data_IF_830672506072
#
_entry.id   IF_830672506072
#
_cell.length_a   1.000
_cell.length_b   1.000
_cell.length_c   1.000
_cell.angle_alpha   90.00
_cell.angle_beta   90.00
_cell.angle_gamma   90.00
#
_symmetry.space_group_name_H-M   'P 1'
#
loop_
_entity.id
_entity.type
_entity.pdbx_description
1 polymer ?
#
# COMPACT_ATOMS: atom_id res chain seq x y z
N UNK A 1 -2.53 19.95 5.71
CA UNK A 1 -2.57 21.11 5.23
C UNK A 1 -3.42 20.79 4.12
N UNK A 2 -4.53 21.28 3.41
CA UNK A 2 -4.83 21.43 2.10
C UNK A 2 -5.03 22.50 1.39
N UNK A 3 -4.61 22.13 0.03
CA UNK A 3 -4.50 23.45 -0.81
C UNK A 3 -6.02 23.95 -1.98
N UNK A 4 -6.77 25.05 -1.56
CA UNK A 4 -7.83 24.99 -1.96
C UNK A 4 -7.45 25.31 -3.44
N UNK A 5 -8.85 24.39 -3.85
CA UNK A 5 -8.86 24.36 -5.53
C UNK A 5 -7.43 24.53 -5.93
N UNK A 6 -6.82 23.13 -5.70
CA UNK A 6 -5.14 22.56 -6.05
C UNK A 6 -5.10 23.39 -7.75
N UNK A 7 -6.33 22.48 -8.73
CA UNK A 7 -5.59 22.29 -10.07
C UNK A 7 -5.87 23.67 -11.05
N UNK A 8 -6.45 24.69 -10.13
CA UNK A 8 -6.76 26.26 -10.28
C UNK A 8 -5.27 26.68 -10.26
N UNK A 9 -4.34 26.53 -9.42
CA UNK A 9 -3.07 26.93 -9.67
C UNK A 9 -2.62 26.53 -10.77
N UNK A 10 -2.40 25.38 -11.29
CA UNK A 10 -1.70 25.06 -12.52
C UNK A 10 -1.91 25.84 -13.84
N UNK A 11 -0.44 26.10 -14.34
CA UNK A 11 -0.88 26.96 -15.47
C UNK A 11 -0.27 25.79 -16.92
N UNK A 12 -1.41 26.20 -17.73
CA UNK A 12 -1.62 25.22 -18.90
C UNK A 12 -0.26 25.27 -19.57
N UNK A 13 0.73 24.42 -20.10
CA UNK A 13 1.50 24.67 -21.03
C UNK A 13 0.82 24.11 -22.85
N UNK A 14 -0.33 23.83 -22.70
CA UNK A 14 -1.01 23.20 -23.92
C UNK A 14 -1.87 24.63 -24.26
N UNK A 15 -2.52 24.72 -25.69
CA UNK A 15 -3.58 25.62 -25.91
C UNK A 15 -5.08 24.57 -25.89
N UNK A 16 -5.28 25.16 -24.28
CA UNK A 16 -6.87 24.60 -24.05
C UNK A 16 -8.03 25.79 -24.39
N UNK A 17 -9.05 25.39 -25.42
CA UNK A 17 -10.29 26.15 -25.24
C UNK A 17 -11.27 25.44 -25.24
N UNK A 18 -12.19 26.06 -24.39
CA UNK A 18 -13.36 25.43 -23.69
C UNK A 18 -14.48 26.50 -24.37
N UNK A 19 -15.73 25.92 -24.44
CA UNK A 19 -17.14 26.89 -24.54
C UNK A 19 -16.98 28.06 -23.39
N UNK A 20 -17.99 29.06 -23.63
CA UNK A 20 -18.20 29.94 -22.16
C UNK A 20 -19.38 29.80 -21.39
N UNK A 21 -19.21 29.02 -20.42
CA UNK A 21 -20.38 28.69 -19.21
C UNK A 21 -21.84 29.49 -19.46
N UNK A 22 -22.50 28.26 -19.34
CA UNK A 22 -23.93 28.56 -19.63
C UNK A 22 -24.49 29.81 -18.33
N UNK A 23 -24.89 31.40 -18.80
CA UNK A 23 -24.86 32.23 -17.70
C UNK A 23 -23.72 33.33 -17.95
N UNK A 24 -22.95 33.17 -18.36
CA UNK A 24 -21.35 34.23 -18.41
C UNK A 24 -21.30 33.88 -20.16
N UNK A 25 -21.93 33.78 -21.27
CA UNK A 25 -22.35 34.12 -22.24
C UNK A 25 -22.11 35.70 -22.95
N UNK A 26 -20.66 36.10 -23.21
CA UNK A 26 -20.57 37.31 -23.56
C UNK A 26 -21.47 37.79 -24.86
N UNK A 27 -22.76 38.74 -24.50
CA UNK A 27 -23.14 39.52 -25.67
C UNK A 27 -22.67 39.94 -26.80
N UNK A 28 -22.97 39.38 -28.21
CA UNK A 28 -22.40 39.68 -29.64
C UNK A 28 -20.91 39.24 -29.51
N UNK A 29 -20.62 38.06 -28.58
CA UNK A 29 -19.42 37.32 -28.59
C UNK A 29 -19.87 35.80 -28.54
N UNK A 30 -21.21 35.50 -28.66
CA UNK A 30 -21.95 33.96 -28.43
C UNK A 30 -21.20 33.09 -29.27
N UNK A 31 -20.18 33.27 -29.78
CA UNK A 31 -19.40 31.86 -31.21
C UNK A 31 -18.23 32.02 -30.35
N UNK A 32 -17.43 32.58 -29.71
CA UNK A 32 -16.10 33.11 -28.99
C UNK A 32 -16.03 32.03 -27.83
N UNK A 33 -14.86 31.34 -27.92
CA UNK A 33 -14.48 30.25 -27.30
C UNK A 33 -13.75 30.93 -26.14
N UNK A 34 -13.30 30.44 -24.96
CA UNK A 34 -12.06 30.82 -23.64
C UNK A 34 -10.91 29.93 -24.01
N UNK A 35 -10.20 30.71 -24.28
CA UNK A 35 -8.16 30.66 -24.14
C UNK A 35 -7.95 29.99 -22.59
N UNK A 36 -7.89 28.89 -22.61
CA UNK A 36 -7.77 28.94 -20.75
C UNK A 36 -6.10 28.94 -20.66
N UNK A 37 -5.46 29.94 -19.44
CA UNK A 37 -4.09 29.82 -19.43
C UNK A 37 -3.96 29.13 -17.79
N UNK A 38 -4.48 28.66 -16.98
CA UNK A 38 -4.42 27.89 -16.08
C UNK A 38 -5.62 26.63 -16.35
N UNK A 39 -5.75 25.52 -15.57
CA UNK A 39 -6.12 24.34 -15.49
C UNK A 39 -7.17 24.76 -15.19
N UNK A 40 -8.19 23.14 -15.35
CA UNK A 40 -9.61 23.19 -14.84
C UNK A 40 -10.02 21.98 -14.39
N UNK A 41 -10.61 21.95 -12.87
CA UNK A 41 -11.18 20.58 -13.03
C UNK A 41 -12.21 19.75 -14.06
N UNK A 42 -12.11 18.30 -14.18
CA UNK A 42 -12.01 17.76 -15.42
C UNK A 42 -11.15 17.68 -16.69
N UNK A 43 -9.98 18.45 -17.08
CA UNK A 43 -9.24 18.51 -17.94
C UNK A 43 -8.08 17.37 -17.34
N UNK A 44 -7.70 16.95 -18.55
CA UNK A 44 -6.81 15.19 -18.21
C UNK A 44 -5.40 15.83 -17.95
N UNK A 45 -5.03 17.05 -18.40
CA UNK A 45 -3.64 17.88 -17.90
C UNK A 45 -3.99 18.85 -16.58
N UNK A 46 -4.39 18.73 -15.94
CA UNK A 46 -5.03 19.43 -14.76
C UNK A 46 -3.89 18.78 -13.93
N UNK A 47 -4.00 17.53 -13.24
CA UNK A 47 -3.62 16.91 -12.48
C UNK A 47 -1.79 17.34 -12.51
N UNK A 48 -1.03 17.20 -13.80
CA UNK A 48 0.13 17.61 -14.32
C UNK A 48 0.21 18.81 -13.98
N UNK A 49 -0.21 19.66 -14.34
CA UNK A 49 0.15 21.74 -14.30
C UNK A 49 -0.20 21.80 -12.85
N UNK A 50 -0.77 21.18 -12.13
CA UNK A 50 -0.36 21.11 -10.59
C UNK A 50 0.68 21.04 -10.02
N UNK A 51 0.79 19.68 -9.99
CA UNK A 51 1.91 18.56 -9.35
C UNK A 51 3.46 19.73 -10.12
N UNK A 52 3.34 20.19 -11.14
CA UNK A 52 4.83 20.81 -11.50
C UNK A 52 4.70 21.99 -10.79
N UNK A 53 3.38 22.88 -10.82
CA UNK A 53 3.50 24.27 -9.84
C UNK A 53 3.62 24.11 -8.90
N UNK A 54 3.18 22.73 -7.60
CA UNK A 54 3.64 22.33 -6.42
C UNK A 54 5.45 22.09 -6.59
N UNK A 55 5.69 21.50 -7.29
CA UNK A 55 7.25 20.56 -7.43
C UNK A 55 8.19 21.99 -7.61
N UNK A 56 7.66 23.02 -8.17
CA UNK A 56 8.53 24.09 -8.56
C UNK A 56 8.40 24.81 -7.20
N UNK A 57 7.33 25.16 -6.60
CA UNK A 57 7.48 25.38 -5.34
C UNK A 57 8.30 25.11 -3.99
N UNK A 58 8.20 23.57 -3.79
CA UNK A 58 8.46 23.01 -3.20
C UNK A 58 10.41 23.22 -3.37
N UNK A 59 10.46 22.87 -4.65
CA UNK A 59 12.37 23.20 -4.85
C UNK A 59 12.60 24.67 -4.66
N UNK A 60 12.01 25.85 -4.56
CA UNK A 60 12.39 26.81 -4.93
C UNK A 60 12.60 27.03 -3.42
N UNK A 61 12.11 26.24 -2.43
CA UNK A 61 11.74 26.75 -0.55
C UNK A 61 12.99 25.78 0.08
N UNK A 62 13.56 25.25 -1.41
CA UNK A 62 14.83 24.28 -0.68
C UNK A 62 14.38 22.94 -0.55
N UNK A 63 13.50 22.48 -0.83
CA UNK A 63 13.38 21.01 -0.97
C UNK A 63 13.96 20.26 -2.00
N UNK A 64 14.12 18.70 -1.38
CA UNK A 64 14.47 17.69 -2.28
C UNK A 64 13.54 16.88 -2.59
N UNK A 65 13.21 16.46 -3.76
CA UNK A 65 12.19 15.07 -4.12
C UNK A 65 12.80 13.94 -4.23
N UNK A 66 12.07 12.95 -3.31
CA UNK A 66 12.91 11.77 -3.23
C UNK A 66 13.33 11.26 -4.66
N UNK A 67 14.23 9.84 -4.81
CA UNK A 67 14.30 9.18 -5.71
C UNK A 67 13.74 8.39 -6.07
N UNK A 68 13.40 7.40 -4.63
CA UNK A 68 12.50 6.18 -4.40
C UNK A 68 10.86 6.67 -4.30
N UNK A 69 10.68 8.01 -3.87
CA UNK A 69 9.15 7.95 -3.62
C UNK A 69 8.85 9.44 -4.66
N UNK A 70 8.62 10.08 -5.52
CA UNK A 70 8.17 11.08 -6.31
C UNK A 70 7.14 12.08 -5.34
N UNK A 71 6.31 11.59 -4.42
CA UNK A 71 5.33 11.86 -3.76
C UNK A 71 5.89 12.53 -2.28
N UNK A 72 7.16 12.45 -2.10
CA UNK A 72 8.15 12.67 -0.87
C UNK A 72 8.84 13.75 -1.26
N UNK A 73 9.52 14.98 -0.49
CA UNK A 73 10.17 16.23 -0.78
C UNK A 73 10.89 16.20 0.86
N UNK A 74 11.83 16.20 1.23
CA UNK A 74 12.75 16.56 1.96
C UNK A 74 13.52 17.72 1.67
N UNK A 75 13.45 17.92 3.16
CA UNK A 75 14.25 19.61 3.43
C UNK A 75 15.22 19.48 4.61
N UNK A 76 16.44 20.28 4.68
CA UNK A 76 17.40 20.01 5.98
C UNK A 76 17.95 18.88 6.17
N UNK A 77 18.21 18.58 7.68
CA UNK A 77 19.29 17.66 7.38
C UNK A 77 19.56 17.35 9.43
N UNK A 78 19.27 15.94 9.80
CA UNK A 78 19.31 15.46 11.20
C UNK A 78 17.84 15.85 11.18
N UNK A 79 18.61 16.49 13.01
CA UNK A 79 16.96 16.82 13.82
C UNK A 79 16.47 18.05 13.10
N UNK A 80 16.66 18.66 12.11
CA UNK A 80 16.09 19.76 11.86
C UNK A 80 15.58 18.99 10.04
N UNK A 81 15.14 18.06 10.01
CA UNK A 81 14.97 17.35 8.80
C UNK A 81 13.24 17.37 8.54
N UNK A 82 12.72 17.76 7.88
CA UNK A 82 11.61 18.06 6.91
C UNK A 82 11.28 16.82 6.26
N UNK A 83 10.27 16.43 6.38
CA UNK A 83 9.27 15.42 5.45
C UNK A 83 8.17 15.78 4.47
N UNK A 84 7.64 16.23 3.68
CA UNK A 84 6.82 16.61 3.41
C UNK A 84 6.31 15.09 2.27
N UNK A 85 4.87 14.32 2.55
CA UNK A 85 4.47 13.91 1.93
C UNK A 85 2.96 14.64 1.02
N UNK A 86 2.81 14.19 -0.09
CA UNK A 86 2.21 15.24 -1.46
C UNK A 86 1.45 13.97 -1.89
N UNK A 87 -0.20 14.33 -1.90
CA UNK A 87 -1.35 13.57 -2.36
C UNK A 87 -2.63 14.52 -2.57
N UNK A 88 -2.02 14.72 -4.29
CA UNK A 88 -2.71 16.05 -5.07
C UNK A 88 -3.15 17.82 -4.13
N UNK A 89 -3.96 17.35 -3.40
CA UNK A 89 -4.36 19.24 -2.59
C UNK A 89 -3.68 18.77 -1.18
N UNK A 90 -3.56 17.91 -0.70
CA UNK A 90 -3.20 17.32 0.82
C UNK A 90 -1.37 17.20 1.20
N UNK A 91 -0.89 17.94 1.81
CA UNK A 91 0.28 17.39 2.26
C UNK A 91 0.72 17.67 3.66
N UNK A 92 1.14 16.69 4.37
CA UNK A 92 1.63 16.10 5.64
C UNK A 92 2.87 15.85 5.56
N UNK A 93 2.88 16.90 6.46
CA UNK A 93 4.41 17.89 7.24
C UNK A 93 4.73 16.74 8.60
N UNK A 94 6.04 16.58 8.04
CA UNK A 94 6.84 15.97 9.26
C UNK A 94 8.06 16.61 9.78
N UNK A 95 8.20 16.53 10.89
CA UNK A 95 9.86 17.13 11.26
C UNK A 95 9.87 17.12 12.92
N UNK A 96 11.65 16.92 13.51
CA UNK A 96 11.76 17.04 14.41
C UNK A 96 11.20 18.42 15.14
N UNK A 97 11.48 19.56 14.61
CA UNK A 97 11.17 20.98 15.04
C UNK A 97 10.25 21.56 14.73
N UNK A 98 9.31 22.31 15.43
CA UNK A 98 8.44 22.73 15.28
C UNK A 98 8.41 24.45 15.13
N UNK A 99 9.09 24.92 14.95
CA UNK A 99 9.88 25.93 14.20
C UNK A 99 9.65 25.83 12.85
N UNK A 100 10.43 25.13 12.37
CA UNK A 100 11.11 24.81 11.07
C UNK A 100 9.19 24.20 10.23
N UNK A 101 9.12 23.34 11.04
CA UNK A 101 6.92 23.05 10.45
C UNK A 101 6.47 24.15 10.40
N UNK A 102 6.22 25.69 11.18
CA UNK A 102 5.37 26.78 11.01
C UNK A 102 5.92 27.36 10.21
N UNK A 103 7.47 27.77 10.04
CA UNK A 103 7.68 28.69 8.83
C UNK A 103 7.71 28.17 7.33
N UNK A 104 7.66 26.76 7.09
CA UNK A 104 7.22 26.25 5.99
C UNK A 104 5.93 25.97 5.64
N UNK A 105 4.85 26.00 6.88
CA UNK A 105 3.39 26.52 6.85
C UNK A 105 3.11 27.64 5.93
N UNK A 106 4.00 28.98 6.86
CA UNK A 106 4.23 30.60 6.85
C UNK A 106 4.19 30.88 5.04
N UNK A 107 5.32 29.78 4.62
CA UNK A 107 5.57 30.13 2.97
C UNK A 107 4.94 29.47 2.28
N UNK A 108 4.14 28.29 2.45
CA UNK A 108 3.10 27.65 1.41
C UNK A 108 2.03 28.29 1.70
N UNK A 109 1.34 29.04 2.45
CA UNK A 109 0.46 30.28 2.94
C UNK A 109 0.76 31.44 2.23
N UNK A 110 1.82 31.83 1.92
CA UNK A 110 2.06 33.29 0.93
C UNK A 110 2.00 32.61 -0.68
N UNK A 111 2.38 31.17 -0.90
CA UNK A 111 2.74 31.03 -1.96
C UNK A 111 0.91 30.76 -2.31
N UNK A 112 0.12 29.65 -1.92
CA UNK A 112 -0.71 28.98 -1.85
C UNK A 112 -2.22 29.55 -1.12
N UNK A 113 -3.65 29.56 -1.41
CA UNK A 113 -4.56 29.65 -0.33
C UNK A 113 -4.68 28.11 0.10
N UNK A 114 -4.38 28.00 1.67
CA UNK A 114 -4.51 26.98 2.08
C UNK A 114 -5.13 26.75 3.50
N UNK A 115 -5.62 25.40 3.64
CA UNK A 115 -6.01 25.45 5.15
C UNK A 115 -4.96 24.49 5.97
N UNK A 116 -4.85 24.83 7.10
CA UNK A 116 -4.07 24.26 8.35
C UNK A 116 -5.11 23.58 9.04
N UNK A 117 -5.30 22.39 9.04
CA UNK A 117 -5.56 21.05 9.40
C UNK A 117 -5.42 20.87 11.25
N UNK A 118 -3.95 21.50 11.45
CA UNK A 118 -3.64 21.22 12.35
C UNK A 118 -2.80 19.56 12.25
N UNK A 119 -3.02 19.19 13.80
CA UNK A 119 -2.07 17.69 13.91
C UNK A 119 -3.30 16.68 13.09
N UNK A 120 -2.39 15.94 12.87
CA UNK A 120 -3.54 14.73 11.33
C UNK A 120 -4.04 13.58 12.32
N UNK A 121 -5.28 13.93 12.15
CA UNK A 121 -6.26 12.96 12.69
C UNK A 121 -7.11 12.25 11.90
N UNK A 122 -6.87 12.30 9.89
CA UNK A 122 -7.62 11.95 8.90
C UNK A 122 -6.75 12.57 7.56
N UNK A 123 -6.99 11.33 7.17
CA UNK A 123 -5.85 11.30 5.83
C UNK A 123 -6.25 10.19 5.30
N UNK A 124 -7.03 10.64 3.67
CA UNK A 124 -7.31 9.79 2.71
C UNK A 124 -8.36 8.42 3.44
N UNK A 125 -9.11 8.77 3.87
CA UNK A 125 -9.77 7.42 4.91
C UNK A 125 -9.21 6.92 5.80
N UNK A 126 -8.18 7.17 5.97
CA UNK A 126 -7.59 6.56 7.56
C UNK A 126 -7.36 7.54 8.46
N UNK A 127 -8.07 7.08 9.55
CA UNK A 127 -8.12 7.68 11.18
C UNK A 127 -6.99 7.54 11.47
N UNK A 128 -6.74 8.29 12.51
CA UNK A 128 -4.83 8.79 13.03
C UNK A 128 -5.09 9.50 13.97
N UNK A 129 -4.43 8.20 15.01
CA UNK A 129 -4.79 7.98 16.53
C UNK A 129 -3.24 8.89 17.22
N UNK A 130 -3.00 9.55 17.97
CA UNK A 130 -1.43 10.06 18.22
C UNK A 130 -1.38 10.01 19.49
N UNK A 131 -0.37 9.52 20.01
CA UNK A 131 -0.30 9.72 21.63
C UNK A 131 1.27 9.77 22.22
N UNK A 132 1.21 9.81 23.70
CA UNK A 132 3.11 9.60 23.52
C UNK A 132 3.38 8.29 23.09
N UNK A 133 2.61 6.93 23.69
CA UNK A 133 2.77 6.13 23.12
C UNK A 133 3.37 5.40 21.62
N UNK A 134 2.59 6.26 20.68
CA UNK A 134 2.67 5.91 19.15
C UNK A 134 1.23 6.46 18.86
N UNK A 135 1.81 5.83 17.13
CA UNK A 135 0.15 6.20 16.32
C UNK A 135 -0.41 4.77 15.98
N UNK A 136 -1.67 5.12 16.00
CA UNK A 136 -2.41 4.34 15.36
C UNK A 136 -3.00 4.58 14.38
N UNK A 137 -3.14 3.44 12.82
CA UNK A 137 -3.77 4.01 11.74
C UNK A 137 -5.19 2.65 12.09
N UNK A 138 -6.64 3.54 11.71
CA UNK A 138 -7.51 2.59 11.82
C UNK A 138 -8.38 3.12 10.75
N UNK A 139 -10.14 2.09 10.04
CA UNK A 139 -10.51 2.71 9.35
C UNK A 139 -11.62 2.24 10.04
N UNK A 140 -12.30 2.41 11.58
CA UNK A 140 -13.51 1.78 11.47
C UNK A 140 -14.56 2.78 11.61
N UNK A 141 -14.83 3.82 10.89
CA UNK A 141 -15.98 4.58 10.14
C UNK A 141 -16.07 4.08 8.99
N UNK A 142 -15.05 3.69 8.12
CA UNK A 142 -15.03 2.89 6.79
C UNK A 142 -15.85 1.77 7.19
N UNK A 143 -15.19 0.88 8.18
CA UNK A 143 -15.43 -0.47 8.15
C UNK A 143 -16.86 -0.89 8.69
N UNK A 144 -17.34 0.47 9.39
CA UNK A 144 -18.73 0.05 10.03
C UNK A 144 -19.73 0.47 8.69
N UNK A 145 -19.19 1.39 8.25
CA UNK A 145 -20.65 1.60 6.75
C UNK A 145 -20.31 0.85 5.89
N UNK A 146 -19.37 -0.12 5.68
CA UNK A 146 -19.18 -1.34 4.87
C UNK A 146 -20.25 -2.52 5.31
N UNK A 147 -20.47 -2.58 6.30
CA UNK A 147 -21.29 -3.47 6.93
C UNK A 147 -22.76 -2.87 6.98
N UNK A 148 -23.03 -1.47 6.99
CA UNK A 148 -24.25 -0.73 7.13
C UNK A 148 -24.96 -1.08 5.73
N UNK A 149 -23.71 -0.53 4.24
CA UNK A 149 -24.33 -0.64 2.93
C UNK A 149 -24.06 -2.47 2.75
N UNK A 150 -23.70 -3.44 3.02
CA UNK A 150 -23.94 -4.56 2.58
C UNK A 150 -25.07 -5.49 3.42
N UNK A 151 -25.90 -4.70 4.37
CA UNK A 151 -26.72 -5.44 5.75
C UNK A 151 -26.09 -5.79 6.10
N UNK A 152 -25.02 -5.69 6.47
CA UNK A 152 -24.07 -6.76 7.83
C UNK A 152 -23.97 -6.31 9.22
N UNK A 153 -24.43 -4.78 9.40
CA UNK A 153 -24.71 -4.27 11.08
C UNK A 153 -25.41 -6.05 11.59
N UNK A 154 -24.31 -5.46 12.69
CA UNK A 154 -24.85 -6.25 14.04
C UNK A 154 -25.09 -8.09 13.69
N UNK A 155 -24.81 -8.78 12.59
CA UNK A 155 -24.48 -9.88 12.17
C UNK A 155 -23.56 -10.48 13.68
N UNK A 156 -23.74 -11.83 13.70
CA UNK A 156 -22.57 -12.48 14.40
C UNK A 156 -21.28 -12.68 14.05
N UNK A 157 -20.31 -12.45 15.05
CA UNK A 157 -19.00 -11.92 14.77
C UNK A 157 -18.28 -13.83 14.56
N UNK A 158 -17.60 -13.67 13.71
CA UNK A 158 -16.80 -14.72 13.70
C UNK A 158 -14.79 -14.41 13.62
N UNK A 159 -14.54 -15.28 14.73
CA UNK A 159 -12.87 -15.45 15.09
C UNK A 159 -11.67 -15.46 14.18
N UNK A 160 -11.98 -15.39 12.54
CA UNK A 160 -11.06 -15.82 11.13
C UNK A 160 -11.97 -15.18 10.00
N UNK A 161 -10.99 -14.39 9.57
CA UNK A 161 -12.00 -14.12 8.16
C UNK A 161 -11.80 -15.27 6.99
N UNK A 162 -11.56 -16.32 6.89
CA UNK A 162 -11.81 -17.47 6.39
C UNK A 162 -11.04 -18.49 6.68
N UNK A 163 -12.18 -19.41 6.39
CA UNK A 163 -11.92 -20.92 6.63
C UNK A 163 -10.88 -21.58 6.43
N UNK A 164 -10.71 -22.07 7.27
CA UNK A 164 -8.99 -22.93 7.34
C UNK A 164 -9.35 -23.97 5.88
N UNK A 165 -8.50 -24.13 4.69
CA UNK A 165 -8.41 -25.19 3.85
C UNK A 165 -9.79 -25.22 2.60
N UNK A 166 -10.10 -23.86 2.93
CA UNK A 166 -11.09 -23.33 2.11
C UNK A 166 -10.90 -23.37 0.83
N UNK A 167 -11.30 -24.04 -0.20
CA UNK A 167 -10.85 -24.19 -1.95
C UNK A 167 -12.33 -23.16 -2.57
N UNK A 168 -12.09 -22.15 -3.34
CA UNK A 168 -13.22 -21.70 -4.20
C UNK A 168 -12.54 -21.88 -5.85
N UNK A 169 -13.45 -22.29 -6.54
CA UNK A 169 -13.22 -22.34 -7.88
C UNK A 169 -13.97 -21.15 -9.11
N UNK A 170 -13.47 -20.68 -9.95
CA UNK A 170 -13.95 -19.95 -11.11
C UNK A 170 -15.08 -21.14 -11.96
N UNK A 171 -14.77 -22.55 -11.90
CA UNK A 171 -16.14 -23.45 -12.16
C UNK A 171 -16.82 -23.88 -11.14
N UNK A 172 -17.11 -23.28 -10.07
CA UNK A 172 -18.17 -23.49 -9.13
C UNK A 172 -19.17 -23.63 -10.21
N UNK A 173 -20.11 -24.73 -9.92
CA UNK A 173 -21.45 -25.06 -10.48
C UNK A 173 -22.89 -24.05 -9.62
N UNK A 174 -22.71 -23.18 -8.28
CA UNK A 174 -23.25 -22.81 -7.62
C UNK A 174 -23.96 -21.66 -8.28
N UNK A 175 -25.35 -21.04 -7.69
CA UNK A 175 -26.12 -20.21 -8.22
C UNK A 175 -25.21 -18.93 -8.33
N UNK A 176 -25.29 -18.32 -9.60
CA UNK A 176 -24.66 -17.12 -10.53
C UNK A 176 -25.09 -15.73 -9.47
N UNK A 177 -24.30 -14.92 -9.11
CA UNK A 177 -24.85 -13.61 -8.57
C UNK A 177 -24.86 -12.15 -9.12
N UNK A 178 -24.69 -11.14 -9.15
CA UNK A 178 -24.65 -10.09 -9.95
C UNK A 178 -23.29 -9.82 -9.45
N UNK A 179 -21.96 -9.43 -10.68
CA UNK A 179 -21.09 -9.72 -10.56
C UNK A 179 -21.20 -8.07 -10.36
N UNK A 180 -21.63 -6.88 -10.34
CA UNK A 180 -21.24 -6.03 -10.70
C UNK A 180 -21.50 -5.30 -8.59
N UNK A 181 -22.93 -5.95 -7.94
CA UNK A 181 -22.85 -6.09 -6.58
C UNK A 181 -21.39 -6.31 -5.76
N UNK A 182 -21.06 -7.89 -6.35
CA UNK A 182 -19.66 -8.73 -5.79
C UNK A 182 -18.61 -8.07 -5.78
N UNK A 183 -18.31 -6.75 -6.65
CA UNK A 183 -17.42 -6.24 -7.15
C UNK A 183 -17.14 -5.03 -6.13
N UNK A 184 -18.12 -4.40 -5.97
CA UNK A 184 -18.10 -3.03 -5.22
C UNK A 184 -18.27 -3.53 -3.88
N UNK A 185 -18.66 -4.70 -3.10
CA UNK A 185 -17.97 -4.83 -1.72
C UNK A 185 -16.71 -5.21 -1.56
N UNK A 186 -16.12 -6.42 -2.69
CA UNK A 186 -14.71 -6.73 -2.90
C UNK A 186 -13.73 -5.15 -3.00
N UNK A 187 -14.17 -4.62 -3.81
CA UNK A 187 -13.28 -2.85 -3.86
C UNK A 187 -13.44 -2.47 -2.33
N UNK A 188 -14.44 -2.23 -2.11
CA UNK A 188 -14.16 -1.28 -0.43
C UNK A 188 -13.66 -2.73 0.94
N UNK A 189 -13.33 -3.90 0.42
CA UNK A 189 -12.44 -4.67 1.38
C UNK A 189 -11.43 -4.47 1.07
N UNK A 190 -10.78 -4.40 -0.54
CA UNK A 190 -9.26 -4.02 -0.95
C UNK A 190 -9.23 -2.62 -0.35
N UNK A 191 -9.99 -1.68 -0.24
CA UNK A 191 -9.50 -0.37 0.63
C UNK A 191 -8.77 -0.68 1.97
N UNK A 192 -9.74 -1.36 2.49
CA UNK A 192 -9.64 -1.61 3.87
C UNK A 192 -8.66 -2.26 4.60
N UNK A 193 -7.94 -2.73 3.62
CA UNK A 193 -6.55 -4.02 3.78
C UNK A 193 -5.73 -2.85 3.83
N UNK A 194 -5.33 -1.56 3.59
CA UNK A 194 -4.72 -0.44 3.76
C UNK A 194 -4.01 0.11 5.41
N UNK A 195 -5.04 -0.80 6.52
CA UNK A 195 -4.62 -0.67 7.67
C UNK A 195 -4.93 -2.40 8.18
N UNK A 196 -5.46 -3.41 7.51
CA UNK A 196 -5.71 -4.48 7.73
C UNK A 196 -5.14 -5.33 7.64
N UNK A 197 -3.96 -5.96 7.58
CA UNK A 197 -3.04 -7.12 7.21
C UNK A 197 -3.58 -8.45 7.73
N UNK A 198 -4.28 -8.29 8.31
CA UNK A 198 -4.81 -9.34 8.60
C UNK A 198 -5.92 -10.06 7.65
N UNK A 199 -6.56 -8.87 7.10
CA UNK A 199 -7.83 -9.28 5.78
C UNK A 199 -7.06 -9.46 4.37
N UNK A 200 -5.61 -9.30 4.64
CA UNK A 200 -5.41 -9.32 3.03
C UNK A 200 -5.18 -10.68 2.06
N UNK A 201 -4.80 -12.04 2.72
CA UNK A 201 -5.40 -12.85 1.93
C UNK A 201 -6.59 -13.16 1.75
N UNK A 202 -7.49 -13.42 2.27
CA UNK A 202 -9.21 -13.55 2.90
C UNK A 202 -9.93 -12.67 1.10
N UNK A 203 -9.43 -11.56 1.48
CA UNK A 203 -9.75 -10.30 0.58
C UNK A 203 -9.00 -10.57 -0.91
N UNK A 204 -7.30 -10.62 -0.83
CA UNK A 204 -7.11 -10.72 -2.08
C UNK A 204 -7.61 -12.51 -2.69
N UNK A 205 -7.97 -13.48 -1.99
CA UNK A 205 -8.53 -14.81 -2.49
C UNK A 205 -9.83 -14.32 -3.12
N UNK A 206 -10.75 -13.69 -2.24
CA UNK A 206 -11.88 -13.60 -3.14
C UNK A 206 -12.18 -12.66 -4.21
N UNK A 207 -11.37 -11.30 -4.52
CA UNK A 207 -11.03 -10.97 -5.63
C UNK A 207 -10.86 -11.94 -6.66
N UNK A 208 -10.00 -12.54 -6.87
CA UNK A 208 -10.20 -13.39 -7.78
C UNK A 208 -11.62 -13.81 -8.88
N UNK A 209 -12.57 -13.45 -8.34
CA UNK A 209 -13.78 -14.02 -8.30
C UNK A 209 -14.84 -13.19 -9.03
N UNK A 210 -14.00 -11.90 -9.45
CA UNK A 210 -15.12 -10.33 -9.36
C UNK A 210 -15.56 -10.19 -10.73
N UNK A 211 -15.19 -11.24 -11.67
CA UNK A 211 -15.54 -11.41 -13.24
C UNK A 211 -16.97 -12.27 -13.14
N UNK A 212 -16.85 -13.66 -12.61
CA UNK A 212 -18.36 -14.24 -12.54
C UNK A 212 -18.35 -15.00 -11.19
N UNK A 213 -18.90 -14.37 -10.27
CA UNK A 213 -19.07 -14.76 -9.00
C UNK A 213 -20.31 -15.26 -8.87
N UNK A 214 -20.32 -16.54 -7.51
CA UNK A 214 -21.20 -17.35 -7.59
C UNK A 214 -21.95 -17.08 -5.86
N UNK A 215 -22.94 -17.94 -5.72
CA UNK A 215 -23.05 -17.45 -3.81
C UNK A 215 -22.78 -18.27 -2.90
N UNK A 216 -21.16 -19.28 -3.21
CA UNK A 216 -20.21 -20.00 -2.65
C UNK A 216 -19.23 -18.70 -2.19
N UNK A 217 -19.28 -18.21 -3.70
CA UNK A 217 -17.93 -16.92 -3.75
C UNK A 217 -18.58 -15.78 -2.42
N UNK A 218 -19.93 -15.43 -2.57
CA UNK A 218 -20.33 -14.52 -1.60
C UNK A 218 -20.82 -14.95 0.00
N UNK A 219 -20.41 -16.21 -0.06
CA UNK A 219 -20.51 -16.64 1.24
C UNK A 219 -19.11 -16.77 2.33
N UNK A 220 -18.17 -16.67 1.39
CA UNK A 220 -16.89 -16.27 1.81
C UNK A 220 -16.77 -14.78 1.91
N UNK A 221 -17.22 -14.05 1.49
CA UNK A 221 -17.21 -12.41 1.62
C UNK A 221 -18.26 -12.06 2.47
N UNK A 222 -19.13 -12.67 2.91
CA UNK A 222 -20.09 -12.81 4.21
C UNK A 222 -19.15 -13.51 5.41
N UNK A 223 -18.61 -13.98 5.32
CA UNK A 223 -17.73 -14.58 6.28
C UNK A 223 -16.46 -13.00 6.85
N UNK A 224 -15.81 -13.05 5.69
CA UNK A 224 -14.71 -11.68 5.93
C UNK A 224 -16.09 -10.27 6.51
N UNK A 225 -16.54 -9.96 6.42
CA UNK A 225 -17.95 -9.19 6.93
C UNK A 225 -17.82 -9.62 8.10
N UNK A 226 -18.22 -10.94 8.46
CA UNK A 226 -18.92 -11.20 10.17
C UNK A 226 -17.14 -10.96 10.82
N UNK A 227 -16.31 -11.18 10.34
CA UNK A 227 -14.84 -11.13 11.00
C UNK A 227 -14.79 -9.49 11.16
N UNK A 228 -15.11 -8.65 10.41
CA UNK A 228 -14.69 -7.42 10.33
C UNK A 228 -15.73 -6.75 11.56
N UNK A 229 -16.98 -7.29 11.76
CA UNK A 229 -18.12 -7.21 12.45
C UNK A 229 -17.41 -6.95 14.11
N UNK A 230 -16.85 -8.47 14.38
CA UNK A 230 -15.90 -8.67 15.56
C UNK A 230 -14.83 -7.78 16.20
N UNK A 231 -14.43 -6.96 14.90
CA UNK A 231 -13.15 -6.27 14.88
C UNK A 231 -12.90 -4.87 14.21
N UNK A 232 -13.49 -4.27 14.33
CA UNK A 232 -13.83 -2.63 13.85
C UNK A 232 -12.98 -2.47 14.69
N UNK A 233 -13.02 -2.29 15.75
CA UNK A 233 -11.31 -1.00 16.41
C UNK A 233 -9.64 -1.65 15.89
N UNK A 234 -9.65 -2.57 14.93
CA UNK A 234 -8.50 -2.91 14.53
C UNK A 234 -7.95 -2.23 13.46
N UNK A 235 -6.72 -1.92 13.57
CA UNK A 235 -5.46 -1.41 13.12
C UNK A 235 -4.48 -1.53 12.88
N UNK A 236 -3.22 -0.77 12.18
CA UNK A 236 -2.17 -0.77 12.82
C UNK A 236 -1.79 -0.04 13.53
N UNK A 237 -0.87 -0.34 14.74
CA UNK A 237 0.00 0.30 15.68
C UNK A 237 1.17 0.78 15.67
N UNK A 238 1.61 1.63 15.70
CA UNK A 238 2.94 1.99 15.48
C UNK A 238 3.33 2.46 16.99
N UNK A 239 4.15 2.20 17.53
CA UNK A 239 5.19 2.36 18.55
C UNK A 239 6.02 3.37 18.42
N UNK A 240 6.14 4.30 19.82
CA UNK A 240 7.52 5.41 19.93
C UNK A 240 8.27 4.72 20.55
N UNK A 241 9.59 4.18 20.40
CA UNK A 241 10.60 3.66 20.75
C UNK A 241 12.16 4.77 21.26
N UNK A 242 12.06 5.05 22.32
CA UNK A 242 13.32 6.04 22.23
C UNK A 242 14.53 6.04 22.19
N UNK A 243 15.07 4.96 21.69
CA UNK A 243 16.49 4.43 21.95
C UNK A 243 17.13 3.48 20.88
N UNK A 244 16.09 2.94 20.48
CA UNK A 244 16.82 1.69 19.48
C UNK A 244 16.73 1.62 17.97
N UNK A 245 17.98 1.94 16.76
CA UNK A 245 17.88 2.22 15.65
C UNK A 245 16.57 0.81 15.30
N UNK A 246 15.47 1.55 14.24
CA UNK A 246 14.43 0.75 14.02
C UNK A 246 15.11 0.06 12.76
N UNK A 247 15.48 -1.55 12.64
CA UNK A 247 15.80 -1.69 11.83
C UNK A 247 14.88 -2.82 10.38
N UNK A 248 15.04 -2.73 9.32
CA UNK A 248 13.92 -3.07 8.68
C UNK A 248 14.39 -4.66 8.53
N UNK A 249 13.22 -5.34 8.67
CA UNK A 249 12.65 -6.54 8.88
C UNK A 249 11.72 -7.10 8.16
N UNK A 250 12.14 -8.06 7.17
CA UNK A 250 11.50 -8.56 5.95
C UNK A 250 10.58 -9.96 6.30
N UNK A 251 9.67 -10.31 5.95
CA UNK A 251 9.25 -12.23 6.04
C UNK A 251 8.72 -12.32 4.68
N UNK A 252 8.95 -13.28 4.20
CA UNK A 252 8.39 -13.72 2.65
C UNK A 252 8.10 -15.54 2.66
N UNK A 253 6.90 -15.57 2.42
CA UNK A 253 5.99 -16.94 2.34
C UNK A 253 5.46 -16.99 1.49
N UNK A 254 5.15 -18.33 0.66
CA UNK A 254 4.65 -18.71 -0.19
C UNK A 254 3.20 -20.16 0.03
N UNK A 255 2.58 -19.81 -0.45
CA UNK A 255 2.08 -21.90 -0.63
C UNK A 255 2.21 -22.74 -1.32
N UNK A 256 2.05 -23.84 -1.71
CA UNK A 256 2.29 -24.33 -3.16
C UNK A 256 1.25 -24.52 -3.49
N UNK A 257 0.60 -23.94 -4.84
CA UNK A 257 -0.35 -24.29 -5.90
C UNK A 257 -1.62 -23.81 -5.37
N UNK A 258 -2.08 -23.75 -4.38
CA UNK A 258 -3.34 -23.07 -3.62
C UNK A 258 -4.21 -22.82 -4.42
N UNK A 259 -4.22 -22.12 -5.56
CA UNK A 259 -4.83 -21.93 -6.60
C UNK A 259 -5.37 -23.04 -7.60
N UNK A 260 -6.38 -23.44 -6.92
CA UNK A 260 -6.93 -24.47 -7.80
C UNK A 260 -7.00 -24.85 -9.06
N UNK A 261 -7.64 -23.66 -9.74
CA UNK A 261 -8.51 -23.58 -11.29
C UNK A 261 -6.57 -23.43 -12.01
N UNK A 262 -5.71 -22.46 -11.78
CA UNK A 262 -4.78 -22.07 -12.28
C UNK A 262 -3.25 -22.75 -11.91
N UNK A 263 -3.16 -23.87 -10.69
CA UNK A 263 -1.96 -24.00 -9.77
C UNK A 263 -0.78 -23.34 -9.60
N UNK A 264 -1.56 -22.05 -9.32
CA UNK A 264 -0.33 -20.75 -9.31
C UNK A 264 -0.22 -20.85 -7.80
N UNK A 265 0.72 -20.54 -6.81
CA UNK A 265 1.39 -20.06 -5.92
C UNK A 265 0.80 -18.80 -5.15
N UNK A 266 0.35 -17.76 -4.14
CA UNK A 266 0.34 -17.40 -3.46
C UNK A 266 1.54 -16.34 -2.71
N UNK A 267 2.08 -15.59 -2.91
CA UNK A 267 3.60 -14.61 -2.58
C UNK A 267 2.73 -13.99 -1.47
N UNK A 268 3.46 -14.12 0.04
CA UNK A 268 3.14 -13.61 1.59
C UNK A 268 4.61 -12.48 1.58
N UNK A 269 4.51 -10.87 1.62
CA UNK A 269 5.26 -10.44 2.10
C UNK A 269 4.80 -9.63 2.97
N UNK A 270 6.05 -9.28 4.58
CA UNK A 270 5.51 -8.45 5.60
C UNK A 270 6.92 -8.03 5.80
N UNK A 271 7.05 -6.43 5.99
CA UNK A 271 8.06 -5.80 6.02
C UNK A 271 7.30 -4.80 7.91
N UNK A 272 8.30 -4.79 8.75
CA UNK A 272 8.60 -4.24 9.69
C UNK A 272 9.72 -3.15 9.77
N UNK A 273 9.61 -1.68 10.13
CA UNK A 273 10.46 -0.87 10.71
C UNK A 273 10.49 -0.91 12.55
N UNK A 274 11.53 -1.42 12.54
CA UNK A 274 11.54 -1.84 14.51
C UNK A 274 10.24 -3.42 14.02
N UNK A 275 9.59 -3.13 15.35
CA UNK A 275 8.25 -4.28 15.44
C UNK A 275 7.08 -3.39 14.93
N UNK A 276 7.17 -2.44 13.65
CA UNK A 276 6.17 -1.48 13.04
C UNK A 276 6.01 -2.35 12.10
N UNK A 277 4.75 -2.78 11.83
CA UNK A 277 4.43 -2.82 10.42
C UNK A 277 4.17 -1.56 9.22
N UNK A 278 5.31 -2.06 7.95
CA UNK A 278 5.21 -0.76 7.21
C UNK A 278 4.84 -1.03 6.37
N UNK A 279 4.42 -2.66 5.38
CA UNK A 279 3.94 -2.99 3.98
C UNK A 279 3.81 -4.45 4.34
N UNK A 280 2.97 -5.01 3.71
CA UNK A 280 2.25 -6.53 3.41
C UNK A 280 1.76 -6.26 2.15
N UNK A 281 1.87 -7.55 1.96
CA UNK A 281 1.05 -7.96 0.46
C UNK A 281 1.04 -9.27 0.65
N UNK A 282 -0.37 -9.79 -0.12
CA UNK A 282 -0.97 -11.23 -0.78
C UNK A 282 -1.49 -11.06 -1.95
N UNK A 283 -0.47 -11.84 -3.00
CA UNK A 283 -0.52 -12.28 -4.08
C UNK A 283 -0.43 -13.09 -4.70
N UNK A 284 -1.27 -13.73 -5.74
CA UNK A 284 -1.13 -15.23 -6.51
C UNK A 284 -0.32 -14.48 -7.32
N UNK A 285 0.93 -15.71 -7.85
CA UNK A 285 1.82 -15.51 -8.80
C UNK A 285 1.57 -15.31 -9.80
N UNK A 286 3.04 -15.03 -10.64
CA UNK A 286 2.29 -14.68 -12.45
C UNK A 286 2.51 -16.35 -13.01
N UNK A 287 3.35 -16.80 -12.43
CA UNK A 287 3.53 -18.07 -13.06
C UNK A 287 3.43 -19.51 -11.60
N UNK A 288 3.51 -21.09 -12.97
CA UNK A 288 3.27 -21.83 -11.66
C UNK A 288 4.51 -22.44 -11.35
N UNK A 289 4.68 -22.36 -9.80
CA UNK A 289 6.27 -23.42 -9.46
C UNK A 289 6.22 -24.74 -9.26
N UNK A 290 7.07 -25.13 -10.07
CA UNK A 290 7.15 -26.71 -9.84
C UNK A 290 7.34 -27.42 -8.51
N UNK A 291 7.97 -26.44 -7.84
CA UNK A 291 8.27 -27.15 -6.36
C UNK A 291 7.57 -26.14 -5.38
N UNK A 292 7.72 -26.35 -4.05
CA UNK A 292 7.63 -25.63 -2.87
C UNK A 292 8.94 -24.54 -2.93
N UNK A 293 10.31 -25.16 -3.11
CA UNK A 293 11.35 -24.53 -3.34
C UNK A 293 11.35 -23.27 -4.04
N UNK A 294 10.45 -23.56 -5.52
CA UNK A 294 10.97 -22.52 -6.30
C UNK A 294 9.84 -21.46 -5.99
N UNK A 295 8.18 -21.80 -5.56
CA UNK A 295 7.44 -21.27 -4.99
C UNK A 295 8.19 -20.08 -3.80
N UNK A 296 8.68 -20.23 -2.76
CA UNK A 296 9.37 -19.95 -1.70
C UNK A 296 10.48 -18.69 -2.42
N UNK A 297 11.33 -19.29 -3.68
CA UNK A 297 12.28 -18.66 -4.03
C UNK A 297 11.65 -17.26 -4.84
N UNK A 298 10.39 -17.59 -5.70
CA UNK A 298 10.18 -16.53 -6.49
C UNK A 298 9.17 -15.48 -5.31
N UNK A 299 8.76 -16.28 -4.08
CA UNK A 299 7.75 -15.18 -2.97
C UNK A 299 9.22 -14.41 -2.37
N UNK A 300 10.66 -14.50 -2.21
CA UNK A 300 11.62 -13.83 -1.48
C UNK A 300 12.18 -13.27 -2.76
N UNK A 301 12.08 -13.21 -4.29
CA UNK A 301 13.07 -12.27 -4.75
C UNK A 301 11.45 -11.25 -4.72
N UNK A 302 10.51 -11.13 -4.67
CA UNK A 302 9.11 -10.11 -4.70
C UNK A 302 9.60 -9.59 -3.35
N UNK A 303 9.75 -10.21 -2.13
CA UNK A 303 9.86 -9.64 -0.99
C UNK A 303 11.35 -8.29 -0.99
N UNK A 304 12.73 -9.36 -1.90
CA UNK A 304 13.76 -8.32 -1.78
C UNK A 304 13.72 -7.35 -2.75
N UNK A 305 12.79 -7.11 -3.72
CA UNK A 305 12.61 -5.92 -4.33
C UNK A 305 11.70 -4.60 -3.22
N UNK A 306 11.21 -4.96 -2.37
CA UNK A 306 9.87 -4.13 -1.50
C UNK A 306 10.96 -3.83 -0.94
N UNK A 307 12.05 -5.11 -0.05
CA UNK A 307 12.91 -4.63 0.89
C UNK A 307 13.86 -3.64 0.36
N UNK A 308 14.46 -3.35 -0.88
CA UNK A 308 15.63 -2.54 -1.46
C UNK A 308 14.57 -1.29 -1.49
N UNK A 309 13.44 -1.37 -2.01
CA UNK A 309 12.86 0.10 -2.29
C UNK A 309 12.58 0.69 -0.72
N UNK A 310 12.42 0.28 0.23
CA UNK A 310 12.10 0.60 1.43
C UNK A 310 13.26 0.81 2.20
N UNK A 311 14.57 0.09 2.01
CA UNK A 311 16.27 0.25 2.74
C UNK A 311 16.32 1.45 1.65
N UNK A 312 15.87 2.13 0.46
CA UNK A 312 16.20 3.23 -0.18
C UNK A 312 15.61 4.54 0.12
N UNK A 313 14.19 4.11 0.37
CA UNK A 313 13.42 5.43 0.93
C UNK A 313 13.70 5.59 2.54
N UNK A 314 13.74 4.52 3.39
CA UNK A 314 14.76 5.09 4.79
C UNK A 314 16.08 6.00 4.83
N UNK A 315 16.88 5.26 3.95
CA UNK A 315 18.46 6.09 3.94
C UNK A 315 17.92 7.43 3.67
N UNK A 316 16.86 7.59 2.59
CA UNK A 316 16.87 8.96 2.07
C UNK A 316 16.02 10.17 3.52
N UNK A 317 15.25 9.39 3.82
CA UNK A 317 14.34 9.92 5.01
C UNK A 317 15.45 10.39 6.19
N UNK A 318 15.93 9.36 6.78
CA UNK A 318 17.61 9.46 7.58
C UNK A 318 18.41 10.29 7.30
N UNK A 319 18.58 10.15 5.90
CA UNK A 319 19.94 11.11 5.71
C UNK A 319 21.13 10.28 5.58
N UNK A 320 21.12 9.04 5.91
CA UNK A 320 22.33 7.82 6.06
C UNK A 320 21.69 6.68 5.74
N UNK A 321 22.62 5.49 5.28
CA UNK A 321 22.89 4.67 4.67
C UNK A 321 21.89 3.38 5.99
N UNK A 322 20.56 3.09 5.06
CA UNK A 322 20.15 1.72 5.78
C UNK A 322 20.92 0.56 5.22
N UNK A 323 21.29 0.10 6.93
CA UNK A 323 21.96 -1.25 6.67
C UNK A 323 20.96 -2.14 5.43
N UNK A 324 22.27 -3.82 5.54
CA UNK A 324 21.56 -4.82 4.35
C UNK A 324 19.59 -4.87 5.24
N UNK A 325 19.10 -5.37 4.04
CA UNK A 325 17.41 -5.74 4.84
C UNK A 325 17.76 -7.19 5.12
N UNK A 326 17.56 -7.23 6.39
CA UNK A 326 17.19 -8.38 6.78
C UNK A 326 15.94 -9.70 6.18
N UNK A 327 16.15 -10.41 5.68
CA UNK A 327 14.69 -11.45 4.99
C UNK A 327 14.66 -12.40 6.00
N UNK A 328 13.25 -12.88 6.55
CA UNK A 328 13.20 -14.29 7.07
C UNK A 328 12.73 -15.34 5.97
N UNK A 329 12.71 -16.21 5.76
CA UNK A 329 12.39 -17.37 4.90
C UNK A 329 12.46 -18.73 5.45
N UNK A 330 11.40 -19.31 5.58
CA UNK A 330 11.21 -20.76 6.48
C UNK A 330 11.53 -22.33 5.17
N UNK A 331 11.87 -21.62 4.64
CA UNK A 331 12.21 -22.71 2.94
C UNK A 331 14.38 -22.53 3.04
N UNK A 332 14.96 -23.44 3.57
CA UNK A 332 16.49 -23.28 3.62
C UNK A 332 16.60 -23.93 2.48
N UNK A 333 16.13 -24.36 1.21
CA UNK A 333 16.35 -24.77 -0.12
C UNK A 333 16.17 -23.43 -1.00
N UNK A 334 15.45 -22.46 -0.58
CA UNK A 334 15.17 -21.63 -1.56
C UNK A 334 16.38 -20.55 -0.47
N UNK A 335 16.60 -20.47 0.62
CA UNK A 335 17.81 -19.87 0.90
C UNK A 335 19.50 -20.16 0.39
N UNK A 336 19.24 -21.59 -0.02
CA UNK A 336 20.04 -21.75 0.09
C UNK A 336 20.71 -21.41 -1.64
N UNK A 337 19.49 -21.32 -2.17
CA UNK A 337 18.96 -21.42 -3.89
C UNK A 337 19.97 -19.50 -4.31
N UNK A 338 19.51 -18.91 -3.50
CA UNK A 338 19.54 -17.73 -2.86
C UNK A 338 21.21 -17.25 -2.56
N UNK A 339 21.98 -18.24 -2.34
CA UNK A 339 23.14 -17.82 -1.94
C UNK A 339 24.17 -18.65 -2.93
N UNK A 340 23.79 -19.65 -3.45
CA UNK A 340 24.54 -20.29 -4.46
C UNK A 340 24.82 -20.48 -5.90
N UNK A 341 25.53 -20.02 -6.73
CA UNK A 341 25.23 -19.90 -8.14
C UNK A 341 25.70 -21.44 -8.75
N UNK A 342 26.08 -21.96 -8.29
CA UNK A 342 26.46 -23.33 -8.54
C UNK A 342 25.48 -24.10 -8.81
N UNK A 343 23.79 -23.62 -8.11
CA UNK A 343 22.54 -24.22 -8.21
C UNK A 343 22.36 -23.75 -9.64
N UNK A 344 22.72 -23.51 -10.83
CA UNK A 344 22.00 -22.67 -12.15
C UNK A 344 21.71 -24.60 -12.99
N UNK A 345 22.36 -25.21 -13.06
CA UNK A 345 22.04 -26.74 -14.03
C UNK A 345 20.35 -27.14 -13.43
N UNK A 346 20.22 -27.05 -12.20
CA UNK A 346 18.77 -27.33 -11.73
C UNK A 346 17.49 -25.98 -11.41
N UNK A 347 18.07 -25.00 -11.76
CA UNK A 347 17.25 -23.67 -11.91
C UNK A 347 16.87 -22.96 -12.96
N UNK A 348 17.38 -23.62 -14.48
CA UNK A 348 17.23 -22.96 -15.31
C UNK A 348 15.70 -22.77 -15.90
N UNK A 349 14.65 -23.45 -15.43
CA UNK A 349 13.59 -23.40 -15.78
C UNK A 349 13.26 -22.21 -14.84
N UNK A 350 13.74 -21.47 -14.15
CA UNK A 350 13.26 -20.43 -13.37
C UNK A 350 13.81 -19.63 -13.68
N UNK A 351 12.53 -17.98 -14.74
CA UNK A 351 12.83 -16.70 -15.04
C UNK A 351 14.00 -16.01 -14.78
N UNK A 352 14.93 -15.48 -15.08
CA UNK A 352 15.95 -14.95 -15.03
C UNK A 352 15.96 -14.04 -13.87
N UNK A 353 14.45 -13.58 -14.18
CA UNK A 353 14.55 -11.96 -13.60
C UNK A 353 14.40 -12.39 -11.73
N UNK A 354 14.27 -13.86 -11.45
CA UNK A 354 13.55 -14.47 -10.05
C UNK A 354 15.05 -14.41 -9.35
N UNK A 355 16.23 -14.28 -10.33
CA UNK A 355 17.42 -14.32 -9.91
C UNK A 355 18.40 -13.08 -9.26
N UNK A 356 17.32 -12.03 -9.54
CA UNK A 356 17.80 -10.46 -8.86
C UNK A 356 18.39 -11.06 -7.57
N UNK A 357 17.40 -11.86 -6.61
CA UNK A 357 17.70 -12.08 -5.44
C UNK A 357 19.03 -12.48 -5.12
N UNK A 358 19.91 -13.40 -6.14
CA UNK A 358 21.01 -13.77 -5.72
C UNK A 358 22.38 -12.45 -5.85
N UNK A 359 22.12 -11.51 -6.42
CA UNK A 359 22.98 -10.63 -6.81
C UNK A 359 22.81 -9.41 -5.73
N UNK A 360 21.91 -9.46 -5.09
CA UNK A 360 21.32 -8.70 -3.69
C UNK A 360 21.53 -8.98 -2.32
N UNK A 361 21.98 -10.46 -2.29
CA UNK A 361 22.19 -11.25 -1.69
C UNK A 361 24.00 -11.04 -1.49
N UNK A 362 24.58 -11.28 -2.48
CA UNK A 362 25.87 -11.32 -3.00
C UNK A 362 26.46 -9.87 -3.18
N UNK A 363 26.07 -9.07 -3.86
CA UNK A 363 26.39 -7.42 -3.02
C UNK A 363 26.19 -7.02 -1.38
N UNK A 364 25.41 -7.80 -0.76
CA UNK A 364 24.97 -7.58 0.74
C UNK A 364 24.29 -6.56 0.89
N UNK A 365 23.00 -6.38 0.31
CA UNK A 365 21.86 -5.65 0.34
C UNK A 365 20.88 -6.40 1.15
N UNK A 366 20.85 -7.09 0.85
CA UNK A 366 19.63 -8.66 2.08
C UNK A 366 20.20 -9.92 2.16
N UNK A 367 19.98 -10.24 3.24
CA UNK A 367 20.68 -11.04 4.52
C UNK A 367 19.08 -11.62 4.18
N UNK A 368 19.64 -12.94 3.21
CA UNK A 368 18.56 -14.41 3.44
C UNK A 368 18.62 -15.01 5.53
N UNK A 369 18.02 -15.46 6.00
CA UNK A 369 17.96 -15.82 7.04
C UNK A 369 16.80 -17.19 7.21
N UNK A 370 17.13 -18.39 8.08
CA UNK A 370 15.81 -18.87 8.00
C UNK A 370 15.32 -18.66 9.32
N UNK A 371 13.63 -19.02 9.23
CA UNK A 371 13.22 -18.86 10.43
C UNK A 371 12.06 -20.47 10.71
N UNK A 372 11.34 -20.87 11.89
CA UNK A 372 10.97 -21.97 11.95
C UNK A 372 9.11 -21.44 11.72
N UNK A 373 8.53 -22.36 10.95
CA UNK A 373 7.25 -22.10 10.30
C UNK A 373 6.36 -21.94 11.29
N UNK A 374 6.54 -22.11 12.47
CA UNK A 374 5.80 -21.45 13.52
C UNK A 374 5.77 -20.37 14.00
N UNK A 375 6.83 -19.74 13.24
CA UNK A 375 7.54 -17.80 13.58
C UNK A 375 6.98 -17.21 12.82
N UNK A 376 7.06 -17.93 11.06
CA UNK A 376 6.66 -17.21 10.08
C UNK A 376 5.39 -16.45 10.12
N UNK A 377 5.89 -15.40 10.25
CA UNK A 377 4.85 -13.88 10.12
C UNK A 377 3.84 -13.92 8.88
N UNK A 378 4.64 -14.09 7.90
CA UNK A 378 4.01 -13.96 6.45
C UNK A 378 3.00 -14.56 6.45
N UNK A 379 2.86 -15.86 7.27
CA UNK A 379 1.81 -16.93 6.67
C UNK A 379 0.57 -16.47 6.31
N UNK A 380 0.02 -15.82 7.52
CA UNK A 380 -1.04 -15.01 7.50
C UNK A 380 -1.18 -14.46 5.99
N UNK A 381 -0.45 -13.96 4.87
CA UNK A 381 -0.99 -13.29 3.52
C UNK A 381 -0.75 -14.20 2.54
N UNK A 382 -0.27 -15.75 2.69
CA UNK A 382 -0.74 -17.42 2.32
C UNK A 382 -1.42 -17.98 2.45
N UNK A 383 -2.15 -18.40 3.34
CA UNK A 383 -3.06 -19.06 3.71
C UNK A 383 -4.03 -19.02 5.00
N UNK A 384 -5.52 -19.59 5.02
CA UNK A 384 -6.23 -19.46 5.97
C UNK A 384 -5.82 -20.07 6.82
N UNK A 385 -5.36 -19.62 8.18
CA UNK A 385 -4.85 -19.86 9.65
C UNK A 385 -6.22 -20.36 10.15
N UNK A 386 -6.03 -21.61 10.94
CA UNK A 386 -6.81 -21.86 11.81
C UNK A 386 -6.73 -20.71 13.06
N UNK A 387 -7.31 -20.98 13.59
CA UNK A 387 -8.21 -19.35 15.25
C UNK A 387 -6.52 -19.53 15.82
N UNK A 388 -5.82 -21.01 16.24
CA UNK A 388 -4.73 -20.54 17.35
C UNK A 388 -3.69 -19.87 16.84
N UNK A 389 -3.42 -19.90 15.48
CA UNK A 389 -2.15 -19.39 14.48
C UNK A 389 -2.96 -18.07 14.07
N UNK A 390 -3.82 -17.69 14.23
CA UNK A 390 -5.04 -16.49 13.52
C UNK A 390 -4.58 -15.27 14.95
N UNK A 391 -5.11 -15.75 16.14
CA UNK A 391 -4.95 -15.14 17.46
C UNK A 391 -3.74 -15.29 17.80
#
# INVERSE_FOLDING_TARGET
>A
MDVKSAFLNGELQEDVYVEQPPGFILRGHERKVLHLVKALYGLRQAPRAWYAKLDESLLRLGFQMSTSEHAVYLHGARDRRLVVGVYVDDLIIAGGNQVDIDTFKQEMHSTFKMSDLGRLHYYLGLEVSQSEEGITLCQNAYAAKILETTGMTGCKSTCTPMEPRLKLSKLSTAPAIDPTHYRSIVGSLQYLVNTRPDLAYSVGYVSRFMESPTTEHLGAVKRILRYISGTLSYGCQYQRKKKEEARLLGYSDSDQAGDIDTRKSTTGVLFFLGNNPVTWQSQKQKVVALSSCEAEYIAATTATCQGIWLARLISELRGREAGATSLKIDNESAIALSKNPVFHDRSKHIDVRYHFIRECVEDGRVKTESIGTTEQLADILTKALARDRFC
#
